data_IF_656737443530
#
_entry.id   IF_656737443530
#
_cell.length_a   1.000
_cell.length_b   1.000
_cell.length_c   1.000
_cell.angle_alpha   90.00
_cell.angle_beta   90.00
_cell.angle_gamma   90.00
#
_symmetry.space_group_name_H-M   'P 1'
#
loop_
_entity.id
_entity.type
_entity.pdbx_description
1 polymer ?
#
# COMPACT_ATOMS: atom_id res chain seq x y z
N UNK A 1 2.62 17.53 7.45
CA UNK A 1 3.56 17.97 6.70
C UNK A 1 3.43 19.29 5.89
N UNK A 2 4.22 20.39 6.72
CA UNK A 2 3.90 21.88 6.43
C UNK A 2 4.21 21.61 4.82
N UNK A 3 3.41 22.86 4.10
CA UNK A 3 3.31 23.21 2.42
C UNK A 3 5.01 23.08 2.03
N UNK A 4 5.37 24.54 2.31
CA UNK A 4 6.99 24.56 2.20
C UNK A 4 8.15 23.20 2.36
N UNK A 5 8.35 22.56 3.05
CA UNK A 5 9.00 21.66 3.03
C UNK A 5 8.67 20.75 1.99
N UNK A 6 7.75 20.37 1.66
CA UNK A 6 6.99 19.52 0.66
C UNK A 6 7.01 20.23 -0.47
N UNK A 7 7.58 21.65 -1.16
CA UNK A 7 7.89 22.45 -1.81
C UNK A 7 9.23 22.06 -2.08
N UNK A 8 10.11 22.46 -1.02
CA UNK A 8 11.93 23.13 -1.15
C UNK A 8 11.99 20.74 -1.43
N UNK A 9 11.28 20.05 -1.10
CA UNK A 9 11.66 18.39 -1.36
C UNK A 9 11.75 18.26 -2.81
N UNK A 10 10.08 18.51 -3.33
CA UNK A 10 10.15 18.61 -4.76
C UNK A 10 11.11 18.92 -5.79
N UNK A 11 11.45 20.42 -5.37
CA UNK A 11 12.36 21.19 -5.83
C UNK A 11 13.84 20.31 -5.52
N UNK A 12 14.42 19.65 -5.14
CA UNK A 12 15.69 18.70 -4.61
C UNK A 12 15.32 17.54 -5.10
N UNK A 13 14.41 17.07 -5.53
CA UNK A 13 14.54 15.83 -5.95
C UNK A 13 14.54 16.09 -7.70
N UNK A 14 13.78 16.52 -8.18
CA UNK A 14 13.72 16.83 -9.29
C UNK A 14 14.86 17.76 -9.87
N UNK A 15 15.94 18.14 -9.38
CA UNK A 15 16.88 19.11 -9.64
C UNK A 15 17.85 18.63 -10.38
N UNK A 16 18.28 17.20 -9.65
CA UNK A 16 19.33 16.01 -10.50
C UNK A 16 19.10 15.65 -11.74
N UNK A 17 17.68 15.66 -11.86
CA UNK A 17 17.12 14.95 -13.21
C UNK A 17 15.62 15.61 -13.76
N UNK A 18 16.15 17.23 -14.40
CA UNK A 18 15.10 17.55 -14.48
C UNK A 18 14.17 17.19 -15.81
N UNK A 19 12.97 17.39 -15.83
CA UNK A 19 12.03 16.23 -17.03
C UNK A 19 11.95 15.04 -17.02
N UNK A 20 12.45 14.25 -15.83
CA UNK A 20 12.72 12.47 -16.08
C UNK A 20 12.45 12.17 -14.93
N UNK A 21 11.29 11.72 -14.30
CA UNK A 21 10.49 11.81 -13.57
C UNK A 21 10.96 9.91 -13.00
N UNK A 22 10.72 9.66 -14.14
CA UNK A 22 11.60 7.52 -13.91
C UNK A 22 13.00 7.82 -12.98
N UNK A 23 13.24 8.74 -12.92
CA UNK A 23 15.08 9.13 -12.28
C UNK A 23 14.81 9.78 -10.77
N UNK A 24 13.72 10.25 -10.43
CA UNK A 24 13.41 10.60 -8.94
C UNK A 24 13.49 9.63 -7.99
N UNK A 25 13.67 10.23 -6.84
CA UNK A 25 13.59 9.38 -5.73
C UNK A 25 12.36 9.34 -4.57
N UNK A 26 11.26 9.98 -5.51
CA UNK A 26 10.51 9.93 -5.16
C UNK A 26 9.36 10.81 -6.45
N UNK A 27 8.01 10.07 -6.79
CA UNK A 27 7.16 10.35 -7.62
C UNK A 27 5.47 11.02 -7.14
N UNK A 28 4.72 12.06 -6.76
CA UNK A 28 4.39 12.76 -6.82
C UNK A 28 3.10 12.74 -7.41
N UNK A 29 3.92 14.03 -8.76
CA UNK A 29 3.00 14.36 -9.67
C UNK A 29 1.79 13.46 -10.27
N UNK A 30 0.30 12.94 -10.62
CA UNK A 30 -0.47 12.27 -10.78
C UNK A 30 -0.28 11.96 -12.44
N UNK A 31 -0.25 12.72 -13.12
CA UNK A 31 0.07 12.68 -15.11
C UNK A 31 1.90 12.11 -14.62
N UNK A 32 3.04 12.82 -14.40
CA UNK A 32 4.15 12.01 -14.54
C UNK A 32 3.95 10.42 -13.85
N UNK A 33 3.59 10.13 -12.99
CA UNK A 33 3.68 8.59 -12.26
C UNK A 33 2.61 7.87 -13.05
N UNK A 34 1.37 8.17 -13.63
CA UNK A 34 0.81 7.17 -14.91
C UNK A 34 1.26 7.21 -16.21
N UNK A 35 2.16 8.07 -16.42
CA UNK A 35 3.29 8.10 -17.45
C UNK A 35 4.79 7.22 -17.18
N UNK A 36 4.71 7.08 -15.99
CA UNK A 36 6.07 5.94 -15.77
C UNK A 36 5.22 4.93 -15.44
N UNK A 37 4.34 4.49 -14.38
CA UNK A 37 3.37 3.11 -14.75
C UNK A 37 3.29 2.46 -15.66
N UNK A 38 2.82 3.59 -17.14
CA UNK A 38 1.66 2.74 -17.92
C UNK A 38 2.93 2.08 -18.89
N UNK A 39 3.83 3.08 -18.96
CA UNK A 39 5.49 2.84 -19.61
C UNK A 39 6.31 1.39 -18.88
N UNK A 40 5.75 1.24 -17.64
CA UNK A 40 6.26 0.46 -17.03
C UNK A 40 8.18 1.11 -16.55
N UNK A 41 8.63 2.28 -16.69
CA UNK A 41 9.38 3.11 -17.17
C UNK A 41 10.23 3.43 -15.44
N UNK A 42 9.69 2.74 -14.43
CA UNK A 42 10.40 3.06 -13.13
C UNK A 42 12.03 2.25 -12.86
N UNK A 43 12.64 2.90 -11.96
CA UNK A 43 13.86 2.71 -11.82
C UNK A 43 14.13 2.76 -10.21
N UNK A 44 15.18 2.05 -10.03
CA UNK A 44 15.45 1.64 -8.86
C UNK A 44 16.42 2.68 -8.13
N UNK A 45 16.10 4.10 -8.30
CA UNK A 45 15.96 5.82 -7.99
C UNK A 45 14.54 5.46 -7.10
N UNK A 46 13.57 5.10 -7.55
CA UNK A 46 12.30 5.82 -6.84
C UNK A 46 12.13 4.89 -5.36
N UNK A 47 11.96 5.60 -4.42
CA UNK A 47 11.89 4.92 -3.41
C UNK A 47 10.56 5.56 -2.35
N UNK A 48 9.55 6.38 -3.17
CA UNK A 48 8.17 7.04 -2.91
C UNK A 48 7.67 6.85 -3.90
N UNK A 49 6.45 6.41 -4.29
CA UNK A 49 5.53 6.53 -5.10
C UNK A 49 4.21 7.29 -4.36
N UNK A 50 2.97 7.91 -5.19
CA UNK A 50 2.10 8.57 -4.62
C UNK A 50 1.10 8.58 -5.91
N UNK A 51 0.27 8.41 -5.61
CA UNK A 51 -1.17 8.18 -6.82
C UNK A 51 -2.41 8.40 -6.36
N UNK A 52 -2.64 9.45 -6.72
CA UNK A 52 -4.17 10.10 -6.45
C UNK A 52 -5.28 10.13 -7.42
N UNK A 53 -6.25 9.89 -7.47
CA UNK A 53 -6.88 9.91 -8.40
C UNK A 53 -8.44 10.23 -7.93
N UNK A 54 -9.36 11.13 -7.35
CA UNK A 54 -10.43 11.57 -6.73
C UNK A 54 -11.52 11.27 -7.66
N UNK A 55 -11.66 11.08 -8.98
CA UNK A 55 -13.07 10.71 -9.44
C UNK A 55 -12.54 9.81 -10.40
N UNK A 56 -11.97 9.14 -10.72
CA UNK A 56 -11.78 7.96 -11.50
C UNK A 56 -10.79 6.46 -11.27
N UNK A 57 -11.44 5.14 -11.49
CA UNK A 57 -10.08 4.33 -11.26
C UNK A 57 -9.71 3.90 -12.70
N UNK A 58 -8.19 3.82 -12.10
CA UNK A 58 -7.36 3.45 -13.38
C UNK A 58 -6.44 2.46 -12.61
N UNK A 59 -6.13 0.97 -14.14
CA UNK A 59 -5.94 0.09 -13.75
C UNK A 59 -4.06 0.12 -13.98
N UNK A 60 -3.52 -0.50 -13.08
CA UNK A 60 -1.43 -0.65 -13.65
C UNK A 60 -1.32 -2.00 -13.53
N UNK A 61 -0.62 -2.63 -13.92
CA UNK A 61 0.21 -4.08 -13.88
C UNK A 61 0.77 -3.86 -13.19
N UNK A 62 1.10 -4.77 -11.98
CA UNK A 62 2.08 -4.87 -10.96
C UNK A 62 3.47 -5.10 -11.30
N UNK A 63 3.78 -5.35 -13.04
CA UNK A 63 5.18 -5.65 -13.85
C UNK A 63 5.60 -4.15 -13.90
N UNK A 64 5.17 -2.76 -13.46
CA UNK A 64 5.26 -1.56 -13.45
C UNK A 64 6.05 -1.43 -12.17
N UNK A 65 6.09 -1.97 -11.23
CA UNK A 65 6.53 -2.07 -9.97
C UNK A 65 8.07 -2.46 -9.92
N UNK A 66 8.18 -3.80 -10.79
CA UNK A 66 9.53 -4.68 -11.16
C UNK A 66 10.58 -4.03 -10.88
N UNK A 67 10.89 -2.62 -11.38
CA UNK A 67 12.26 -2.24 -11.28
C UNK A 67 12.49 -1.65 -10.50
N UNK A 68 11.10 -1.70 -9.68
CA UNK A 68 11.29 0.07 -8.38
C UNK A 68 12.04 -0.51 -6.67
N UNK A 69 12.86 -1.39 -7.13
CA UNK A 69 13.12 -2.07 -6.12
C UNK A 69 13.57 -1.91 -4.83
N UNK A 70 13.98 -0.25 -4.87
CA UNK A 70 14.01 0.24 -3.77
C UNK A 70 13.02 1.21 -2.96
N UNK A 71 12.02 0.77 -3.80
CA UNK A 71 10.36 1.55 -3.24
C UNK A 71 10.07 1.00 -1.86
N UNK A 72 9.98 1.99 -0.95
CA UNK A 72 9.62 1.78 0.19
C UNK A 72 8.50 2.58 0.92
N UNK A 73 7.89 3.23 0.20
CA UNK A 73 6.69 4.20 0.57
C UNK A 73 5.82 4.10 -0.82
N UNK A 74 4.60 3.68 -0.20
CA UNK A 74 3.01 3.72 -1.54
C UNK A 74 2.06 3.96 -1.11
N UNK A 75 1.65 4.99 -2.04
CA UNK A 75 0.73 5.68 -1.13
C UNK A 75 -0.57 5.82 -2.96
N UNK A 76 -1.78 4.71 -2.94
CA UNK A 76 -2.52 4.37 -3.50
C UNK A 76 -3.70 5.19 -3.44
N UNK A 77 -4.41 5.74 -4.15
CA UNK A 77 -5.85 6.21 -3.77
C UNK A 77 -6.47 5.95 -4.76
N UNK A 78 -7.63 5.18 -4.91
CA UNK A 78 -8.72 4.60 -6.13
C UNK A 78 -7.85 4.59 -7.08
N UNK A 79 -6.84 3.16 -7.05
CA UNK A 79 -5.86 2.71 -7.87
C UNK A 79 -6.30 1.18 -8.17
N UNK A 80 -6.45 0.15 -9.39
CA UNK A 80 -6.73 -0.89 -9.27
C UNK A 80 -5.34 -1.52 -9.74
N UNK A 81 -4.66 -2.45 -9.33
CA UNK A 81 -3.43 -3.11 -9.64
C UNK A 81 -3.74 -4.47 -10.40
N UNK A 82 -3.18 -4.95 -11.14
CA UNK A 82 -3.62 -6.55 -12.08
C UNK A 82 -1.88 -6.96 -12.13
N UNK A 83 -2.47 -8.30 -12.06
CA UNK A 83 -1.44 -9.69 -12.55
C UNK A 83 -0.64 -9.77 -11.12
N UNK A 84 0.26 -10.35 -11.27
CA UNK A 84 0.76 -10.93 -10.12
C UNK A 84 1.90 -9.97 -8.69
N UNK A 85 1.24 -10.31 -7.70
CA UNK A 85 1.75 -9.44 -6.40
C UNK A 85 3.23 -9.62 -6.30
N UNK A 86 3.56 -10.90 -6.48
CA UNK A 86 5.13 -10.76 -6.60
C UNK A 86 6.00 -10.08 -7.12
N UNK A 87 5.15 -9.36 -8.29
CA UNK A 87 5.92 -8.13 -9.04
C UNK A 87 6.33 -7.07 -8.08
N UNK A 88 5.83 -7.10 -6.59
CA UNK A 88 5.43 -5.47 -5.90
C UNK A 88 6.73 -6.02 -5.26
N UNK A 89 7.69 -4.36 -4.87
CA UNK A 89 8.74 -4.45 -4.51
C UNK A 89 8.92 -4.89 -2.72
N UNK A 90 9.94 -5.73 -2.85
CA UNK A 90 10.20 -6.38 -1.46
C UNK A 90 10.84 -5.25 -0.26
N UNK A 91 11.04 -4.33 -0.82
CA UNK A 91 11.97 -2.79 0.68
C UNK A 91 11.11 -2.32 0.44
N UNK A 92 9.28 -2.60 0.46
CA UNK A 92 7.89 -1.59 1.29
C UNK A 92 7.83 -1.91 2.67
N UNK A 93 7.95 -0.54 3.20
CA UNK A 93 8.02 -0.26 4.76
C UNK A 93 6.52 0.40 4.95
N UNK A 94 5.84 1.34 3.84
CA UNK A 94 4.39 1.64 4.65
C UNK A 94 3.54 1.77 3.11
N UNK A 95 2.97 1.13 3.00
CA UNK A 95 1.67 0.82 2.05
C UNK A 95 0.24 1.61 2.73
N UNK A 96 -0.10 2.54 1.65
CA UNK A 96 -1.05 3.39 1.96
C UNK A 96 -2.04 2.78 0.30
N UNK A 97 -3.54 2.02 0.81
CA UNK A 97 -3.74 1.57 -0.75
C UNK A 97 -5.70 1.93 -0.03
N UNK A 98 -5.86 3.22 0.23
CA UNK A 98 -7.30 3.77 -0.04
C UNK A 98 -8.23 3.54 -1.43
N UNK A 99 -9.38 3.10 -0.82
CA UNK A 99 -10.46 2.68 -1.89
C UNK A 99 -10.30 1.56 -3.02
N UNK A 100 -9.36 0.49 -2.41
CA UNK A 100 -9.34 -0.47 -2.85
C UNK A 100 -10.44 -1.35 -3.83
N UNK A 101 -10.36 -1.91 -4.67
CA UNK A 101 -11.39 -2.44 -5.15
C UNK A 101 -11.31 -4.12 -4.38
N UNK A 102 -10.52 -4.34 -4.41
CA UNK A 102 -9.81 -6.26 -3.82
C UNK A 102 -11.13 -6.46 -2.77
N UNK A 103 -11.43 -7.98 -2.90
CA UNK A 103 -12.35 -8.35 -2.03
C UNK A 103 -11.53 -8.84 -1.11
N UNK A 104 -10.29 -9.35 -1.47
CA UNK A 104 -9.60 -9.76 -0.08
C UNK A 104 -8.29 -9.59 -0.84
N UNK A 105 -6.90 -10.10 0.45
CA UNK A 105 -5.48 -9.51 -0.52
C UNK A 105 -4.68 -10.46 -0.87
N UNK A 106 -4.51 -10.93 -1.89
CA UNK A 106 -3.97 -11.93 -2.54
C UNK A 106 -2.71 -12.62 -2.05
N UNK A 107 -2.44 -13.87 -1.86
CA UNK A 107 -1.62 -14.72 -0.86
C UNK A 107 -0.08 -14.16 -1.67
N UNK A 108 0.26 -14.21 -2.78
CA UNK A 108 1.37 -13.25 -3.10
C UNK A 108 1.99 -11.98 -2.78
N UNK A 109 0.86 -10.93 -2.26
CA UNK A 109 0.77 -10.23 -1.54
C UNK A 109 1.62 -10.15 -0.58
N UNK A 110 1.98 -11.32 0.39
CA UNK A 110 2.70 -11.02 1.85
C UNK A 110 4.19 -11.64 1.65
N UNK A 111 4.71 -11.55 0.58
CA UNK A 111 5.97 -11.59 0.65
C UNK A 111 6.60 -10.22 0.71
N UNK A 112 6.17 -9.93 1.46
CA UNK A 112 6.27 -8.34 2.07
C UNK A 112 7.33 -8.20 3.93
N UNK A 113 8.45 -8.93 3.36
CA UNK A 113 8.98 -8.64 5.26
C UNK A 113 9.74 -7.35 5.79
N UNK A 114 9.22 -6.43 5.37
CA UNK A 114 9.74 -5.28 5.42
C UNK A 114 8.27 -4.44 6.25
N UNK A 115 7.62 -4.83 5.31
CA UNK A 115 6.53 -4.32 5.54
C UNK A 115 5.96 -3.95 7.12
N UNK A 116 5.63 -2.73 7.57
CA UNK A 116 5.36 -2.04 9.04
C UNK A 116 3.98 -1.38 8.93
N UNK A 117 3.28 -0.90 7.80
CA UNK A 117 2.08 0.21 8.30
C UNK A 117 1.28 -0.57 6.75
N UNK A 118 0.40 -0.83 7.27
CA UNK A 118 -0.71 -1.08 6.08
C UNK A 118 -1.95 -0.49 6.35
N UNK A 119 -2.40 0.47 5.30
CA UNK A 119 -3.41 1.42 5.22
C UNK A 119 -4.49 0.97 4.23
N UNK A 120 -5.66 0.52 4.47
CA UNK A 120 -6.56 0.46 3.39
C UNK A 120 -8.03 1.01 3.50
N UNK A 121 -8.21 2.64 3.55
CA UNK A 121 -9.65 3.08 4.31
C UNK A 121 -10.41 3.05 3.15
N UNK A 122 -11.59 2.67 3.24
CA UNK A 122 -12.69 2.89 2.47
C UNK A 122 -12.58 1.43 1.04
N UNK A 123 -12.20 0.75 1.60
CA UNK A 123 -11.67 -0.46 0.60
C UNK A 123 -12.94 -1.61 0.80
N UNK A 124 -12.96 -2.12 -0.77
CA UNK A 124 -14.24 -2.99 -0.71
C UNK A 124 -13.87 -4.85 -0.51
N UNK A 125 -13.24 -4.78 0.48
CA UNK A 125 -13.01 -5.86 1.20
C UNK A 125 -13.90 -6.57 1.84
N UNK A 126 -14.28 -7.91 1.56
CA UNK A 126 -15.00 -8.83 2.49
C UNK A 126 -14.02 -9.67 3.21
N UNK A 127 -12.96 -10.16 3.35
CA UNK A 127 -11.82 -10.50 4.20
C UNK A 127 -10.39 -9.82 4.16
N UNK A 128 -9.83 -9.89 4.67
CA UNK A 128 -8.65 -9.52 4.51
C UNK A 128 -7.35 -10.50 3.84
N UNK A 129 -7.12 -11.71 4.09
CA UNK A 129 -6.52 -12.82 3.77
C UNK A 129 -6.71 -14.15 4.33
N UNK A 130 -6.58 -15.02 3.82
CA UNK A 130 -6.98 -16.29 3.97
C UNK A 130 -5.41 -17.17 3.80
N UNK A 131 -4.34 -16.57 3.57
CA UNK A 131 -3.01 -17.45 3.19
C UNK A 131 -2.14 -17.72 4.70
N UNK A 132 -0.98 -18.38 4.95
CA UNK A 132 -0.21 -18.62 5.95
C UNK A 132 0.89 -17.66 5.93
N UNK A 133 1.11 -16.58 5.28
CA UNK A 133 2.55 -16.37 4.91
C UNK A 133 2.34 -15.18 6.18
N UNK A 134 2.98 -15.05 6.91
CA UNK A 134 3.73 -14.34 8.07
C UNK A 134 4.05 -12.82 7.82
N UNK A 135 3.33 -11.85 8.10
CA UNK A 135 3.73 -10.39 8.18
C UNK A 135 4.36 -10.36 9.48
N UNK A 136 5.92 -10.62 9.85
CA UNK A 136 6.28 -10.30 11.34
C UNK A 136 6.51 -8.54 11.54
N UNK A 137 7.19 -8.06 10.36
CA UNK A 137 7.24 -6.78 11.11
C UNK A 137 6.06 -5.69 10.71
N UNK A 138 5.01 -5.99 10.46
CA UNK A 138 3.69 -5.32 10.62
C UNK A 138 3.10 -5.05 11.72
N UNK A 139 3.04 -3.77 12.54
CA UNK A 139 2.71 -2.91 13.17
C UNK A 139 1.71 -2.48 13.15
N UNK A 140 1.19 -1.80 12.11
CA UNK A 140 0.09 -0.78 12.82
C UNK A 140 -1.22 -1.59 10.93
N UNK A 141 -2.58 -2.02 10.94
CA UNK A 141 -3.46 -1.99 10.23
C UNK A 141 -4.49 -1.31 10.51
N UNK A 142 -4.70 -0.55 9.12
CA UNK A 142 -6.26 0.58 9.47
C UNK A 142 -6.90 0.13 8.33
N UNK A 143 -7.52 -0.67 8.72
CA UNK A 143 -8.94 -1.05 7.15
C UNK A 143 -10.08 -0.39 7.50
N UNK A 144 -10.34 1.11 8.25
CA UNK A 144 -10.96 2.19 8.87
C UNK A 144 -12.41 2.35 7.23
N UNK A 145 -13.36 1.92 7.41
CA UNK A 145 -14.52 2.34 6.33
C UNK A 145 -15.06 1.31 5.77
N UNK A 146 -14.02 -0.10 5.43
CA UNK A 146 -14.21 -1.11 4.83
C UNK A 146 -15.87 -1.75 4.74
N UNK A 147 -16.61 -0.89 4.59
CA UNK A 147 -17.93 -1.44 4.60
C UNK A 147 -18.34 -2.95 4.24
N UNK A 148 -18.01 -3.48 3.43
CA UNK A 148 -17.92 -5.00 3.27
C UNK A 148 -17.31 -6.18 4.03
N UNK A 149 -16.36 -5.31 5.22
CA UNK A 149 -15.57 -6.10 5.89
C UNK A 149 -16.23 -6.82 7.04
N UNK A 150 -16.55 -8.77 6.56
CA UNK A 150 -17.15 -9.59 7.59
C UNK A 150 -16.42 -9.80 9.24
N UNK A 151 -15.14 -10.10 8.65
CA UNK A 151 -14.37 -10.89 9.21
C UNK A 151 -13.26 -9.69 9.97
N UNK A 152 -12.78 -9.97 11.15
CA UNK A 152 -11.10 -9.39 11.06
C UNK A 152 -10.28 -10.21 10.29
N UNK A 153 -8.84 -9.81 10.37
CA UNK A 153 -7.96 -10.91 10.12
C UNK A 153 -7.76 -11.77 10.84
N UNK A 154 -6.89 -12.63 10.12
CA UNK A 154 -6.02 -14.06 11.24
C UNK A 154 -4.36 -13.37 11.60
N UNK A 155 -4.78 -12.77 12.73
CA UNK A 155 -3.80 -12.42 13.35
C UNK A 155 -2.60 -13.30 14.02
N UNK A 156 -2.67 -14.35 13.38
CA UNK A 156 -1.59 -15.03 14.21
C UNK A 156 -0.25 -14.88 12.98
N UNK A 157 -0.74 -14.60 11.81
CA UNK A 157 -0.06 -14.45 10.68
C UNK A 157 1.05 -12.80 10.74
N UNK A 158 0.58 -11.68 12.32
CA UNK A 158 0.77 -10.49 12.32
C UNK A 158 1.19 -10.76 13.66
N UNK A 159 2.19 -11.51 14.74
CA UNK A 159 2.81 -11.30 15.63
C UNK A 159 3.12 -10.45 16.52
N UNK A 160 3.77 -9.15 15.70
CA UNK A 160 3.88 -7.80 16.45
C UNK A 160 3.28 -6.60 15.88
N UNK A 161 1.94 -7.11 15.51
CA UNK A 161 0.87 -6.31 15.50
C UNK A 161 0.71 -5.69 16.29
N UNK A 162 0.34 -3.95 16.60
CA UNK A 162 0.61 -3.14 17.76
C UNK A 162 -0.61 -2.54 17.76
N UNK A 163 -1.30 -1.73 16.76
CA UNK A 163 -2.03 -0.95 16.26
C UNK A 163 -3.03 -1.48 15.15
N UNK A 164 -4.70 -1.70 15.92
CA UNK A 164 -5.93 -2.63 14.59
C UNK A 164 -6.51 -1.33 14.55
N UNK A 165 -7.11 -0.43 13.78
CA UNK A 165 -7.84 0.51 13.70
C UNK A 165 -9.27 -0.31 12.39
N UNK A 166 -10.52 -0.56 13.02
CA UNK A 166 -11.55 -0.49 12.17
C UNK A 166 -12.74 -0.15 12.52
N UNK A 167 -12.50 1.37 12.34
CA UNK A 167 -13.81 2.16 12.30
C UNK A 167 -14.53 2.47 11.29
N UNK A 168 -15.79 2.55 11.61
CA UNK A 168 -16.51 2.47 10.74
C UNK A 168 -17.19 1.42 9.55
N UNK A 169 -16.21 0.56 9.82
CA UNK A 169 -16.77 -1.24 9.29
C UNK A 169 -17.92 -1.46 9.46
N UNK A 170 -18.85 -1.34 8.71
CA UNK A 170 -20.31 -1.91 9.08
C UNK A 170 -20.91 -2.77 8.90
N UNK A 171 -20.08 -3.90 8.23
CA UNK A 171 -20.25 -5.23 8.22
C UNK A 171 -19.97 -6.12 9.36
N UNK A 172 -18.97 -5.66 9.74
CA UNK A 172 -18.29 -6.30 10.97
C UNK A 172 -19.06 -6.76 11.42
N UNK A 173 -18.94 -8.56 11.75
CA UNK A 173 -19.98 -9.18 12.50
C UNK A 173 -18.24 -9.80 13.64
N UNK A 174 -17.59 -10.14 13.58
CA UNK A 174 -16.56 -10.91 13.91
C UNK A 174 -15.28 -10.36 14.27
N UNK A 175 -13.98 -10.03 15.45
CA UNK A 175 -12.92 -10.54 15.13
C UNK A 175 -12.19 -11.88 15.64
N UNK A 176 -11.52 -12.23 14.58
CA UNK A 176 -10.67 -13.43 14.51
C UNK A 176 -10.05 -13.75 15.67
N UNK A 177 -10.48 -15.11 16.26
CA UNK A 177 -10.21 -15.48 17.99
C UNK A 177 -8.54 -14.78 18.23
N UNK A 178 -7.77 -15.20 17.07
CA UNK A 178 -6.36 -15.11 17.45
C UNK A 178 -6.04 -13.31 18.02
N UNK A 179 -6.94 -12.46 17.72
CA UNK A 179 -6.20 -10.99 18.31
C UNK A 179 -5.92 -11.57 19.90
N UNK A 180 -6.03 -12.50 20.67
CA UNK A 180 -5.80 -12.82 21.91
C UNK A 180 -4.13 -12.72 21.74
N UNK A 181 -3.56 -13.30 20.79
CA UNK A 181 -2.24 -13.07 20.98
C UNK A 181 -1.36 -11.95 20.53
N UNK A 182 -2.45 -10.86 19.89
CA UNK A 182 -1.84 -9.56 19.31
C UNK A 182 -1.70 -8.46 21.23
N UNK A 183 -2.90 -8.81 22.30
CA UNK A 183 -2.73 -8.12 23.44
C UNK A 183 -1.88 -8.92 24.02
N UNK A 184 -0.71 -8.65 24.51
CA UNK A 184 0.25 -8.61 25.33
C UNK A 184 -0.55 -7.55 26.36
N UNK A 185 -0.53 -8.47 27.82
CA UNK A 185 -0.92 -8.10 29.16
C UNK A 185 0.54 -7.72 29.61
#
# INVERSE_FOLDING_TARGET
>A
MHDLLQEMARVIISEKSPRQPEKWSRLWNPQDVTNVLTKKSGTEEVEGLALHFPNKSSCFSTEAFARMNKLRLLDLENVELNGEYEHLPKELIWLRWHRCHLQSIPDDFFNQDKLVFLEMIGSSLVNVWEGSKSLQNLKIINLSGSSFLITSPDFSQVPNLEELILDSCISLLEIHPSIENCMRI
#
